data_IF_485706649664
#
_entry.id   IF_485706649664
#
_cell.length_a   1.000
_cell.length_b   1.000
_cell.length_c   1.000
_cell.angle_alpha   90.00
_cell.angle_beta   90.00
_cell.angle_gamma   90.00
#
_symmetry.space_group_name_H-M   'P 1'
#
loop_
_entity.id
_entity.type
_entity.pdbx_description
1 polymer ?
#
# COMPACT_ATOMS: atom_id res chain seq x y z
N UNK A 1 5.55 2.64 -1.75
CA UNK A 1 4.39 3.85 -1.40
C UNK A 1 3.05 3.64 -1.61
N UNK A 2 2.38 4.52 -0.32
CA UNK A 2 1.02 4.46 -0.99
C UNK A 2 0.72 5.52 -0.55
N UNK A 3 -0.48 5.61 -2.20
CA UNK A 3 -0.45 6.69 -3.09
C UNK A 3 -2.35 7.24 -2.83
N UNK A 4 -2.23 8.36 -2.26
CA UNK A 4 -3.73 8.76 -2.94
C UNK A 4 -4.29 8.77 -4.62
N UNK A 5 -4.47 7.72 -4.62
CA UNK A 5 -5.16 7.17 -6.70
C UNK A 5 -6.36 8.17 -6.68
N UNK A 6 -6.04 9.28 -6.91
CA UNK A 6 -7.32 10.45 -7.26
C UNK A 6 -7.83 9.92 -8.26
N UNK A 7 -7.55 9.13 -9.21
CA UNK A 7 -8.15 8.59 -10.93
C UNK A 7 -8.58 7.18 -10.47
N UNK A 8 -8.70 6.84 -9.35
CA UNK A 8 -8.76 5.21 -9.49
C UNK A 8 -8.10 3.95 -10.63
N UNK A 9 -7.16 4.59 -11.20
CA UNK A 9 -6.49 4.04 -12.02
C UNK A 9 -5.73 2.47 -12.02
N UNK A 10 -5.13 2.66 -10.65
CA UNK A 10 -3.69 1.99 -9.86
C UNK A 10 -2.52 1.95 -10.33
N UNK A 11 -2.31 2.86 -10.66
CA UNK A 11 -0.96 3.27 -11.12
C UNK A 11 -0.28 4.41 -10.31
N UNK A 12 0.51 4.69 -9.34
CA UNK A 12 0.78 5.90 -9.12
C UNK A 12 1.41 7.14 -10.43
N UNK A 13 0.58 8.02 -10.07
CA UNK A 13 0.74 8.86 -11.36
C UNK A 13 1.21 10.62 -10.15
N UNK A 14 2.39 11.38 -11.26
CA UNK A 14 2.94 12.56 -10.39
C UNK A 14 1.93 13.65 -10.15
N UNK A 15 2.44 13.27 -8.58
CA UNK A 15 1.29 14.79 -7.91
C UNK A 15 0.53 13.37 -6.84
N UNK A 16 0.69 12.16 -6.75
CA UNK A 16 -0.17 11.28 -5.94
C UNK A 16 0.44 11.66 -4.29
N UNK A 17 -0.13 12.32 -3.19
CA UNK A 17 -0.15 12.38 -2.23
C UNK A 17 0.07 10.79 -0.91
N UNK A 18 1.43 10.92 -0.41
CA UNK A 18 0.91 9.71 0.64
C UNK A 18 0.12 9.78 1.42
N UNK A 19 -0.22 8.71 1.40
CA UNK A 19 -1.54 8.64 2.89
C UNK A 19 -1.02 8.15 4.22
N UNK A 20 -1.38 9.16 5.17
CA UNK A 20 -0.26 9.00 6.66
C UNK A 20 -1.27 8.00 7.60
N UNK A 21 -1.04 7.30 8.40
CA UNK A 21 -1.55 6.62 9.19
C UNK A 21 -2.17 5.47 9.10
N UNK A 22 -2.23 4.94 8.00
CA UNK A 22 -2.79 3.70 7.62
C UNK A 22 -2.35 2.18 7.97
N UNK A 23 -2.28 1.63 8.92
CA UNK A 23 -1.92 0.34 9.56
C UNK A 23 -1.71 -0.58 8.37
N UNK A 24 -0.19 -1.24 8.47
CA UNK A 24 0.77 -2.03 7.29
C UNK A 24 0.84 -3.40 8.57
N UNK A 25 0.35 -4.48 8.06
CA UNK A 25 0.66 -5.45 9.23
C UNK A 25 1.72 -6.44 8.41
N UNK A 26 2.06 -7.00 9.13
CA UNK A 26 3.77 -7.80 8.24
C UNK A 26 3.70 -9.18 9.00
N UNK A 27 3.02 -10.50 8.68
CA UNK A 27 3.22 -11.85 9.27
C UNK A 27 3.78 -12.82 8.21
N UNK A 28 4.88 -13.66 9.12
CA UNK A 28 5.19 -14.96 8.43
C UNK A 28 5.93 -15.39 9.48
N UNK A 29 7.00 -16.02 8.61
CA UNK A 29 7.83 -17.21 9.71
C UNK A 29 9.32 -16.83 8.86
N UNK A 30 10.19 -16.72 9.80
CA UNK A 30 11.62 -16.82 9.44
C UNK A 30 12.12 -18.28 8.89
N UNK A 31 12.98 -18.57 8.50
CA UNK A 31 14.26 -19.79 8.02
C UNK A 31 14.27 -20.32 9.43
N UNK A 32 14.34 -19.73 10.58
CA UNK A 32 14.47 -20.45 11.79
C UNK A 32 13.63 -20.86 12.39
N UNK A 33 12.48 -21.08 11.81
CA UNK A 33 10.68 -21.08 12.53
C UNK A 33 10.39 -20.15 12.89
N UNK A 34 10.92 -19.30 13.51
CA UNK A 34 10.68 -17.88 14.37
C UNK A 34 9.00 -17.03 13.63
N UNK A 35 8.21 -17.15 14.81
CA UNK A 35 6.61 -15.92 13.33
C UNK A 35 7.14 -15.06 13.53
N UNK A 36 6.92 -14.59 12.81
CA UNK A 36 6.35 -12.90 12.88
C UNK A 36 4.88 -12.14 12.79
N UNK A 37 4.67 -11.70 13.49
CA UNK A 37 3.39 -10.66 13.28
C UNK A 37 3.66 -9.28 14.16
N UNK A 38 4.09 -8.21 12.99
CA UNK A 38 4.38 -7.44 13.79
C UNK A 38 3.27 -5.98 12.93
N UNK A 39 3.01 -4.92 13.32
CA UNK A 39 2.53 -3.92 12.75
C UNK A 39 3.31 -2.44 12.83
N UNK A 40 2.57 -1.67 11.77
CA UNK A 40 3.18 -0.30 11.80
C UNK A 40 2.63 0.42 11.01
N UNK A 41 2.29 2.11 11.49
CA UNK A 41 1.62 3.08 10.23
C UNK A 41 2.48 3.72 9.49
N UNK A 42 1.57 4.21 7.83
CA UNK A 42 2.49 4.79 7.17
C UNK A 42 2.76 6.42 7.48
N UNK A 43 3.89 6.58 7.16
CA UNK A 43 4.10 8.28 7.65
C UNK A 43 3.78 9.27 7.13
N UNK A 44 4.19 10.34 7.17
CA UNK A 44 3.02 11.48 6.45
C UNK A 44 3.52 11.53 4.82
N UNK A 45 4.25 10.79 4.48
CA UNK A 45 4.62 10.40 3.22
C UNK A 45 4.11 9.15 2.69
N UNK A 46 2.90 8.79 3.49
CA UNK A 46 2.42 7.08 2.74
C UNK A 46 3.96 6.32 2.73
N UNK A 47 5.01 6.38 3.69
CA UNK A 47 5.83 5.11 3.39
C UNK A 47 5.84 4.49 5.08
N UNK A 48 6.22 3.16 4.63
CA UNK A 48 6.19 2.51 5.87
C UNK A 48 7.61 1.70 5.71
N UNK A 49 8.48 1.06 6.57
CA UNK A 49 9.71 0.19 6.55
C UNK A 49 9.64 -0.77 7.78
N UNK A 50 9.81 -2.31 7.40
CA UNK A 50 10.09 -3.52 8.19
C UNK A 50 11.63 -3.27 8.17
N UNK A 51 11.96 -3.80 9.24
CA UNK A 51 13.96 -3.23 9.49
C UNK A 51 14.14 -4.60 10.34
N UNK A 52 15.00 -5.39 9.85
CA UNK A 52 16.05 -6.20 10.90
C UNK A 52 15.29 -7.75 10.95
N UNK A 53 14.11 -7.86 9.78
CA UNK A 53 14.15 -9.01 9.52
C UNK A 53 14.81 -10.22 9.03
N UNK A 54 14.84 -11.33 9.71
CA UNK A 54 15.56 -12.70 9.14
C UNK A 54 15.09 -13.46 8.01
N UNK A 55 16.16 -13.67 7.30
CA UNK A 55 15.81 -14.23 5.93
C UNK A 55 14.13 -15.36 5.67
N UNK A 56 13.28 -15.07 5.37
CA UNK A 56 11.72 -15.92 6.06
C UNK A 56 10.64 -15.88 4.69
N UNK A 57 9.10 -16.54 4.78
CA UNK A 57 8.29 -15.76 3.89
C UNK A 57 7.66 -15.03 4.59
N UNK A 58 7.18 -14.24 3.93
CA UNK A 58 6.27 -12.60 4.64
C UNK A 58 5.19 -12.36 4.04
N UNK A 59 4.04 -12.12 4.12
CA UNK A 59 2.58 -11.35 3.52
C UNK A 59 2.63 -10.04 4.61
N UNK A 60 2.23 -9.15 3.37
CA UNK A 60 2.30 -7.81 3.83
C UNK A 60 0.29 -7.61 3.98
N UNK A 61 -0.23 -6.65 4.73
CA UNK A 61 -1.19 -6.64 4.70
C UNK A 61 -1.85 -5.16 5.06
N UNK A 62 -2.27 -4.37 3.91
CA UNK A 62 -2.77 -3.21 4.54
C UNK A 62 -4.26 -3.01 5.01
N UNK A 63 -4.53 -2.52 6.12
CA UNK A 63 -5.65 -2.52 6.55
C UNK A 63 -5.97 -0.87 6.56
N UNK A 64 -7.00 -0.70 5.66
CA UNK A 64 -7.26 0.54 4.94
C UNK A 64 -8.43 1.32 6.07
N UNK A 65 -8.79 2.49 6.38
CA UNK A 65 -9.68 3.10 7.14
C UNK A 65 -11.02 3.09 5.90
N UNK A 66 -12.35 3.01 6.65
CA UNK A 66 -13.66 2.86 5.86
C UNK A 66 -13.85 3.73 4.76
N UNK A 67 -13.32 4.92 5.06
CA UNK A 67 -13.59 5.90 4.12
C UNK A 67 -12.73 5.98 2.82
N UNK A 68 -11.64 4.90 2.89
CA UNK A 68 -10.81 4.67 1.51
C UNK A 68 -11.20 3.24 0.94
N UNK A 69 -11.33 3.26 -0.41
CA UNK A 69 -10.80 2.08 -1.34
C UNK A 69 -9.83 1.62 -1.75
N UNK A 70 -9.60 0.51 -2.10
CA UNK A 70 -8.50 0.02 -2.68
C UNK A 70 -8.36 0.09 -4.13
N UNK A 71 -7.69 0.94 -4.44
CA UNK A 71 -6.96 0.79 -5.59
C UNK A 71 -7.12 -0.66 -6.54
N UNK A 72 -7.34 -0.19 -8.04
CA UNK A 72 -7.32 -1.43 -8.84
C UNK A 72 -5.59 -2.33 -8.83
N UNK A 73 -5.39 -3.94 -8.79
CA UNK A 73 -4.47 -4.34 -8.27
C UNK A 73 -3.58 -4.66 -9.51
N UNK A 74 -2.39 -4.73 -9.41
CA UNK A 74 -1.50 -5.12 -10.49
C UNK A 74 -1.35 -4.77 -12.37
N UNK A 75 -1.39 -2.92 -12.33
CA UNK A 75 -2.07 -2.36 -13.32
C UNK A 75 -1.23 -2.08 -14.12
N UNK A 76 -0.97 -2.98 -15.42
CA UNK A 76 -0.03 -2.69 -16.55
C UNK A 76 1.56 -3.49 -16.30
N UNK A 77 2.63 -2.85 -16.45
CA UNK A 77 3.96 -3.91 -16.66
C UNK A 77 4.98 -2.84 -15.56
N UNK A 78 4.71 -2.12 -15.19
CA UNK A 78 6.18 -1.17 -14.26
C UNK A 78 5.01 -1.29 -12.75
N UNK A 79 6.00 -2.81 -11.99
CA UNK A 79 5.83 -3.16 -10.80
C UNK A 79 6.50 -1.88 -9.40
N UNK A 80 6.89 -0.90 -10.30
CA UNK A 80 7.73 0.31 -9.33
C UNK A 80 6.42 1.08 -9.07
N UNK A 81 5.35 1.50 -9.84
CA UNK A 81 4.19 2.03 -9.79
C UNK A 81 2.61 1.75 -9.31
N UNK A 82 2.36 0.20 -9.49
CA UNK A 82 1.30 0.34 -9.51
C UNK A 82 1.23 -0.80 -8.46
N UNK A 83 -0.51 -0.89 -7.53
CA UNK A 83 -0.55 -1.40 -6.35
C UNK A 83 -1.12 -2.78 -6.14
N UNK A 84 -0.04 -3.27 -5.18
CA UNK A 84 0.39 -5.15 -5.13
C UNK A 84 -1.08 -5.55 -4.24
N UNK A 85 -1.83 -4.72 -3.34
CA UNK A 85 -2.47 -4.83 -2.67
C UNK A 85 -4.23 -5.75 -3.19
N UNK A 86 -4.23 -7.19 -2.73
CA UNK A 86 -5.59 -7.19 -3.66
C UNK A 86 -6.67 -6.32 -2.82
N UNK A 87 -7.39 -5.72 -4.11
CA UNK A 87 -8.30 -5.13 -3.69
C UNK A 87 -9.74 -5.34 -2.41
N UNK A 88 -10.25 -6.83 -2.37
CA UNK A 88 -10.73 -7.54 -1.36
C UNK A 88 -10.68 -7.62 -0.15
N UNK A 89 -9.03 -7.70 -0.21
CA UNK A 89 -8.79 -8.24 1.46
C UNK A 89 -7.67 -7.02 1.93
N UNK A 90 -6.95 -6.53 1.34
CA UNK A 90 -5.42 -5.44 1.15
C UNK A 90 -3.70 -6.07 1.16
N UNK A 91 -4.42 -7.84 1.29
CA UNK A 91 -3.23 -8.54 1.38
C UNK A 91 -2.73 -8.76 -0.32
N UNK A 92 -1.28 -8.34 0.15
CA UNK A 92 -0.14 -8.17 -1.20
C UNK A 92 0.68 -9.88 -1.24
N UNK A 93 0.80 -10.24 -2.21
CA UNK A 93 1.63 -11.66 -2.50
C UNK A 93 3.06 -11.89 -1.29
N UNK A 94 3.03 -13.15 -1.70
CA UNK A 94 4.02 -13.42 -0.39
C UNK A 94 5.53 -13.00 -0.60
N UNK A 95 6.47 -12.45 -0.05
CA UNK A 95 7.69 -12.37 -0.34
C UNK A 95 9.01 -13.48 0.57
N UNK A 96 9.75 -13.82 -0.62
CA UNK A 96 10.58 -14.56 0.75
C UNK A 96 12.20 -13.70 0.31
N UNK A 97 12.38 -12.86 1.82
CA UNK A 97 13.11 -12.46 1.92
C UNK A 97 14.22 -12.92 1.94
N UNK A 98 14.91 -12.70 1.36
CA UNK A 98 16.55 -13.15 1.12
C UNK A 98 17.38 -12.37 2.26
N UNK A 99 18.83 -12.85 2.67
CA UNK A 99 19.79 -12.46 3.29
C UNK A 99 20.39 -10.82 2.80
N UNK A 100 20.13 -9.57 3.40
CA UNK A 100 20.53 -8.60 2.90
C UNK A 100 19.68 -7.79 2.05
N UNK A 101 18.53 -8.06 1.45
CA UNK A 101 17.45 -8.22 0.89
C UNK A 101 16.79 -6.38 0.86
N UNK A 102 16.45 -5.71 0.32
CA UNK A 102 15.76 -4.43 0.45
C UNK A 102 14.50 -4.43 -0.73
N UNK A 103 13.29 -4.93 -0.21
CA UNK A 103 12.73 -4.61 -1.29
C UNK A 103 11.56 -3.58 -0.80
N UNK A 104 11.34 -2.48 -1.55
CA UNK A 104 10.03 -1.73 -1.17
C UNK A 104 9.45 -1.61 -2.67
N UNK A 105 8.94 -2.34 -3.12
CA UNK A 105 7.50 -2.53 -4.32
C UNK A 105 6.51 -2.52 -3.88
N UNK A 106 6.16 -3.38 -2.22
CA UNK A 106 5.24 -3.51 -2.13
C UNK A 106 4.03 -2.53 -1.75
N UNK A 107 3.59 -1.98 -2.33
CA UNK A 107 3.15 -0.75 -2.44
C UNK A 107 1.00 -0.89 -2.58
N UNK A 108 0.36 0.28 -2.14
CA UNK A 108 -0.89 -0.38 -2.48
C UNK A 108 -1.66 1.45 -2.82
N UNK A 109 -1.97 1.64 -3.45
CA UNK A 109 -3.31 2.66 -4.18
C UNK A 109 -4.71 2.98 -3.21
N UNK A 110 -4.65 4.47 -2.46
CA UNK A 110 -5.89 4.50 -1.71
C UNK A 110 -7.02 5.66 -3.20
N UNK A 111 -8.17 5.40 -2.70
CA UNK A 111 -8.98 6.34 -3.12
C UNK A 111 -10.15 6.38 -2.30
N UNK A 112 -11.14 7.91 -2.06
CA UNK A 112 -12.11 8.00 -1.16
C UNK A 112 -13.20 7.25 -1.53
N UNK A 113 -13.89 6.63 -0.74
CA UNK A 113 -14.82 5.93 -0.56
C UNK A 113 -16.07 7.26 -0.65
N UNK A 114 -16.25 7.56 -1.90
CA UNK A 114 -17.46 8.71 -1.52
C UNK A 114 -18.51 7.91 -2.16
N UNK A 115 -19.36 8.28 -0.99
CA UNK A 115 -20.90 7.60 -0.92
C UNK A 115 -21.53 8.55 -2.41
N UNK A 116 -21.49 7.60 -3.59
CA UNK A 116 -21.56 7.49 -4.90
C UNK A 116 -23.20 7.98 -4.78
N UNK A 117 -24.30 7.81 -3.70
CA UNK A 117 -25.37 8.54 -3.58
C UNK A 117 -25.33 10.13 -3.70
N UNK A 118 -24.54 10.71 -3.60
CA UNK A 118 -24.80 12.75 -3.00
C UNK A 118 -23.88 13.25 -3.30
N UNK A 119 -22.79 13.23 -4.06
CA UNK A 119 -21.97 14.45 -4.11
C UNK A 119 -20.88 14.35 -5.87
N UNK A 120 -21.40 14.76 -6.93
CA UNK A 120 -20.89 14.79 -8.15
C UNK A 120 -20.23 15.94 -8.06
N UNK A 121 -19.39 16.33 -7.25
CA UNK A 121 -18.18 17.61 -7.00
C UNK A 121 -16.88 17.22 -6.90
N UNK A 122 -16.46 16.68 -8.16
CA UNK A 122 -14.62 17.52 -8.59
C UNK A 122 -13.82 18.10 -7.03
N UNK A 123 -12.97 17.39 -7.03
CA UNK A 123 -11.62 17.67 -6.06
C UNK A 123 -10.73 17.62 -7.86
N UNK A 124 -11.04 18.67 -8.35
CA UNK A 124 -10.19 19.37 -9.19
C UNK A 124 -8.94 20.06 -8.20
N UNK A 125 -8.09 19.37 -7.64
CA UNK A 125 -6.65 20.16 -6.23
C UNK A 125 -6.14 21.35 -7.68
N UNK A 126 -6.80 22.31 -8.08
CA UNK A 126 -5.74 23.26 -8.24
C UNK A 126 -4.42 23.77 -7.27
N UNK A 127 -3.11 23.38 -7.59
CA UNK A 127 -2.28 24.07 -6.44
C UNK A 127 -1.00 24.87 -7.98
N UNK A 128 -1.81 26.28 -7.85
CA UNK A 128 -0.94 27.40 -8.15
C UNK A 128 0.64 27.45 -7.31
N UNK A 129 1.49 27.22 -7.38
CA UNK A 129 2.73 27.84 -7.12
C UNK A 129 3.99 27.77 -8.58
#
# INVERSE_FOLDING_TARGET
MYGLDANANGIQDMGEIGVSGIQVNLTGVANDGTPVNTSQPTNGSGLYLFTNLKPGVYTVQVVKPVEYVFSPANVGSDDTKDSDSDPGTGIMSSEILTSGEDNRTYDAGLYPSIDLGDRKDIYQCSAEF
#
